data_IF_911222209783
#
_entry.id   IF_911222209783
#
_cell.length_a   1.000
_cell.length_b   1.000
_cell.length_c   1.000
_cell.angle_alpha   90.00
_cell.angle_beta   90.00
_cell.angle_gamma   90.00
#
_symmetry.space_group_name_H-M   'P 1'
#
loop_
_entity.id
_entity.type
_entity.pdbx_description
1 polymer ?
#
# COMPACT_ATOMS: atom_id res chain seq x y z
N UNK A 1 -4.68 4.03 -4.02
CA UNK A 1 -3.59 3.84 -3.00
C UNK A 1 -4.47 3.60 -1.74
N UNK A 2 -3.65 2.68 -1.32
CA UNK A 2 -4.35 2.21 0.20
C UNK A 2 -3.98 3.24 1.46
N UNK A 3 -4.91 3.71 2.47
CA UNK A 3 -5.03 4.89 3.15
C UNK A 3 -4.06 3.53 4.26
N UNK A 4 -3.36 4.22 5.84
CA UNK A 4 -3.19 3.93 6.67
C UNK A 4 -4.15 3.34 7.45
N UNK A 5 -4.18 2.88 9.06
CA UNK A 5 -5.31 2.78 9.88
C UNK A 5 -6.01 4.13 10.36
N UNK A 6 -6.73 4.13 10.73
CA UNK A 6 -7.26 5.45 11.15
C UNK A 6 -7.72 7.15 10.58
N UNK A 7 -6.89 6.05 9.23
CA UNK A 7 -7.45 7.35 8.17
C UNK A 7 -8.40 7.20 7.71
N UNK A 8 -9.06 8.38 6.85
CA UNK A 8 -10.20 8.16 5.77
C UNK A 8 -9.57 8.42 4.39
N UNK A 9 -9.96 7.77 3.49
CA UNK A 9 -9.97 7.97 2.33
C UNK A 9 -9.63 9.48 1.40
N UNK A 10 -11.13 10.19 1.47
CA UNK A 10 -11.12 11.33 1.34
C UNK A 10 -10.18 12.32 2.22
N UNK A 11 -9.52 12.14 3.16
CA UNK A 11 -8.41 12.89 3.30
C UNK A 11 -7.01 12.73 3.16
N UNK A 12 -7.20 10.99 2.83
CA UNK A 12 -5.19 10.39 2.07
C UNK A 12 -5.53 10.81 0.65
N UNK A 13 -6.43 10.93 -0.46
CA UNK A 13 -6.45 11.17 -1.10
C UNK A 13 -5.41 12.40 -1.92
N UNK A 14 -5.94 13.35 -0.67
CA UNK A 14 -5.17 15.17 -0.69
C UNK A 14 -3.74 15.20 -0.95
N UNK A 15 -3.16 13.96 -0.59
CA UNK A 15 -1.61 13.79 -0.29
C UNK A 15 -0.91 13.53 -2.09
N UNK A 16 -1.67 12.97 -2.95
CA UNK A 16 -1.55 12.90 -4.27
C UNK A 16 -2.06 14.00 -5.00
N UNK A 17 -2.60 15.07 -4.55
CA UNK A 17 -2.58 16.40 -5.43
C UNK A 17 -1.41 16.81 -5.51
N UNK A 18 -0.37 16.82 -4.73
CA UNK A 18 1.30 16.90 -5.36
C UNK A 18 1.62 16.38 -6.97
N UNK A 19 1.14 15.27 -7.32
CA UNK A 19 1.24 14.35 -8.38
C UNK A 19 0.44 14.83 -9.49
N UNK A 20 -0.53 15.45 -9.33
CA UNK A 20 -2.00 15.32 -10.57
C UNK A 20 -1.11 16.53 -11.71
N UNK A 21 -1.21 15.83 -12.69
CA UNK A 21 -0.76 16.32 -13.91
C UNK A 21 -1.55 16.33 -15.30
N UNK A 22 -3.09 15.30 -14.70
CA UNK A 22 -3.75 15.41 -15.89
C UNK A 22 -3.89 14.15 -17.17
N UNK A 23 -2.66 13.50 -16.58
CA UNK A 23 -2.20 11.86 -17.04
C UNK A 23 -2.11 10.65 -15.95
N UNK A 24 -2.74 10.93 -14.96
CA UNK A 24 -3.29 10.02 -13.33
C UNK A 24 -4.69 9.87 -13.18
N UNK A 25 -5.10 8.88 -13.08
CA UNK A 25 -6.54 8.80 -12.40
C UNK A 25 -5.74 7.94 -10.87
N UNK A 26 -5.83 8.97 -9.61
CA UNK A 26 -5.59 8.71 -8.48
C UNK A 26 -6.67 7.69 -7.54
N UNK A 27 -7.22 6.73 -7.43
CA UNK A 27 -8.38 5.99 -6.86
C UNK A 27 -7.61 5.77 -5.48
N UNK A 28 -8.66 6.01 -4.25
CA UNK A 28 -8.58 6.13 -3.12
C UNK A 28 -9.41 5.38 -2.86
N UNK A 29 -10.11 3.82 -2.41
CA UNK A 29 -10.63 3.39 -1.49
C UNK A 29 -10.44 3.32 0.03
N UNK A 30 -11.81 3.49 0.29
CA UNK A 30 -11.75 3.55 1.79
C UNK A 30 -11.68 2.16 2.48
N UNK A 31 -11.12 1.70 3.62
CA UNK A 31 -11.49 0.53 4.09
C UNK A 31 -12.33 0.28 4.84
N UNK A 32 -13.12 -1.09 4.81
CA UNK A 32 -14.63 -1.54 4.89
C UNK A 32 -14.89 -0.79 6.31
N UNK A 33 -14.33 -1.20 7.90
CA UNK A 33 -14.48 -0.88 8.86
C UNK A 33 -14.15 0.10 9.40
N UNK A 34 -15.45 1.37 9.19
CA UNK A 34 -15.62 2.48 9.77
C UNK A 34 -15.24 2.36 11.80
N UNK A 35 -14.49 3.12 12.12
CA UNK A 35 -15.23 2.96 13.78
C UNK A 35 -14.83 4.92 14.43
N UNK A 36 -14.86 5.17 15.38
CA UNK A 36 -14.94 6.12 16.06
C UNK A 36 -13.17 6.25 16.54
N UNK A 37 -12.73 7.39 16.08
CA UNK A 37 -10.97 7.75 17.36
C UNK A 37 -11.39 7.80 18.64
N UNK A 38 -10.74 7.54 18.98
CA UNK A 38 -10.05 8.23 20.58
C UNK A 38 -10.98 9.18 20.81
N UNK A 39 -11.90 9.58 22.08
CA UNK A 39 -12.89 11.07 22.02
C UNK A 39 -13.83 11.05 21.27
N UNK A 40 -14.35 9.71 20.04
CA UNK A 40 -16.09 9.70 19.57
C UNK A 40 -16.04 10.71 18.64
N UNK A 41 -15.27 12.04 18.40
CA UNK A 41 -14.97 13.26 17.73
C UNK A 41 -14.79 13.16 16.41
N UNK A 42 -13.91 12.13 15.82
CA UNK A 42 -13.51 11.91 14.57
C UNK A 42 -13.79 10.30 14.43
N UNK A 43 -13.82 10.22 13.07
CA UNK A 43 -14.05 8.74 12.46
C UNK A 43 -12.87 8.21 11.76
N UNK A 44 -12.27 7.04 11.90
CA UNK A 44 -11.39 6.57 10.81
C UNK A 44 -11.88 4.97 10.21
N UNK A 45 -10.82 4.54 9.97
CA UNK A 45 -11.62 3.35 8.65
C UNK A 45 -10.14 2.60 8.92
N UNK A 46 -10.64 1.09 9.50
CA UNK A 46 -9.09 -0.25 9.17
C UNK A 46 -9.48 -0.92 7.96
N UNK A 47 -8.46 -1.78 7.65
CA UNK A 47 -8.52 -2.88 6.53
C UNK A 47 -8.89 -4.02 6.87
N UNK A 48 -8.37 -3.74 8.79
CA UNK A 48 -8.41 -5.39 9.40
C UNK A 48 -8.13 -4.78 10.59
N UNK A 49 -8.35 -5.98 11.70
CA UNK A 49 -8.25 -5.98 12.63
C UNK A 49 -7.99 -7.10 13.35
N UNK A 50 -7.29 -7.33 14.67
CA UNK A 50 -6.77 -8.66 14.94
C UNK A 50 -8.11 -9.68 15.04
N UNK A 51 -8.88 -9.17 15.43
CA UNK A 51 -10.55 -9.67 15.29
C UNK A 51 -10.87 -10.35 14.10
N UNK A 52 -11.16 -11.70 14.04
CA UNK A 52 -11.43 -12.28 12.88
C UNK A 52 -10.68 -11.46 11.40
N UNK A 53 -9.51 -11.81 11.71
CA UNK A 53 -8.67 -11.31 10.58
C UNK A 53 -8.76 -11.72 9.36
N UNK A 54 -8.93 -13.03 8.85
CA UNK A 54 -9.39 -13.77 7.63
C UNK A 54 -9.97 -13.39 6.71
N UNK A 55 -10.96 -13.41 7.64
CA UNK A 55 -12.34 -13.26 7.17
C UNK A 55 -12.21 -11.51 6.57
N UNK A 56 -12.13 -10.12 7.16
CA UNK A 56 -11.17 -8.99 6.61
C UNK A 56 -10.71 -8.98 5.74
N UNK A 57 -9.60 -9.82 5.89
CA UNK A 57 -8.58 -10.25 4.44
C UNK A 57 -9.33 -10.68 3.31
N UNK A 58 -10.31 -11.71 3.43
CA UNK A 58 -10.73 -11.95 2.29
C UNK A 58 -11.99 -11.33 1.44
N UNK A 59 -12.16 -10.19 2.72
CA UNK A 59 -13.33 -9.23 2.20
C UNK A 59 -13.08 -8.01 1.53
N UNK A 60 -11.75 -7.58 2.19
CA UNK A 60 -10.97 -6.20 1.32
C UNK A 60 -10.05 -6.79 -0.09
N UNK A 61 -10.14 -7.87 -0.18
CA UNK A 61 -9.81 -8.42 -1.17
C UNK A 61 -10.41 -8.28 -2.54
N UNK A 62 -12.08 -9.06 -2.01
CA UNK A 62 -12.96 -9.20 -2.81
C UNK A 62 -13.56 -8.02 -3.49
N UNK A 63 -13.67 -6.88 -2.53
CA UNK A 63 -13.79 -5.93 -2.37
C UNK A 63 -12.36 -4.86 -3.81
N UNK A 64 -11.76 -4.98 -3.28
CA UNK A 64 -10.30 -3.71 -4.13
C UNK A 64 -10.34 -4.84 -5.42
N UNK A 65 -10.62 -6.11 -5.61
CA UNK A 65 -10.69 -6.62 -6.89
C UNK A 65 -12.32 -6.44 -7.68
N UNK A 66 -13.21 -6.01 -7.11
CA UNK A 66 -14.53 -5.85 -7.69
C UNK A 66 -13.93 -4.44 -8.25
N UNK A 67 -13.45 -3.50 -7.32
CA UNK A 67 -13.16 -2.11 -7.65
C UNK A 67 -12.52 -1.97 -8.62
N UNK A 68 -11.40 -2.53 -9.22
CA UNK A 68 -10.61 -3.04 -9.93
C UNK A 68 -11.31 -3.13 -11.12
N UNK A 69 -12.09 -3.97 -11.32
CA UNK A 69 -12.61 -4.48 -12.65
C UNK A 69 -13.33 -3.60 -13.29
N UNK A 70 -14.39 -2.86 -12.32
CA UNK A 70 -15.10 -1.66 -12.42
C UNK A 70 -14.21 -0.57 -13.01
N UNK A 71 -13.26 -0.37 -12.60
CA UNK A 71 -11.94 0.52 -13.23
C UNK A 71 -11.79 0.15 -14.72
N UNK A 72 -11.39 -0.74 -14.87
CA UNK A 72 -10.89 -1.60 -15.99
C UNK A 72 -12.00 -1.90 -17.33
N UNK A 73 -13.35 -1.84 -16.82
CA UNK A 73 -14.54 -1.58 -17.66
C UNK A 73 -14.48 -0.33 -18.69
N UNK A 74 -13.59 0.41 -18.00
CA UNK A 74 -14.03 1.69 -18.79
C UNK A 74 -12.51 1.83 -19.00
N UNK A 75 -11.84 1.37 -18.76
CA UNK A 75 -9.77 2.12 -18.93
C UNK A 75 -9.22 0.49 -19.37
N UNK A 76 -8.89 0.42 -20.65
CA UNK A 76 -7.84 -0.08 -21.21
C UNK A 76 -6.76 -0.10 -20.61
N UNK A 77 -6.54 -2.05 -20.05
CA UNK A 77 -5.54 -2.62 -19.60
C UNK A 77 -4.25 -2.08 -19.71
N UNK A 78 -4.29 -2.51 -20.69
CA UNK A 78 -3.19 -2.09 -22.01
C UNK A 78 -2.10 -0.98 -22.43
N UNK A 79 -3.44 -0.13 -21.86
CA UNK A 79 -2.68 1.70 -21.90
C UNK A 79 -2.09 2.16 -21.22
N UNK A 80 -2.08 1.28 -20.23
CA UNK A 80 -2.09 2.16 -18.73
C UNK A 80 -1.17 1.62 -17.45
N UNK A 81 0.01 2.00 -17.05
CA UNK A 81 0.46 1.67 -15.96
C UNK A 81 -0.09 1.51 -14.42
N UNK A 82 -0.42 0.40 -13.61
CA UNK A 82 -1.12 0.35 -12.71
C UNK A 82 -0.07 0.31 -11.32
N UNK A 83 -0.14 1.22 -10.61
CA UNK A 83 1.06 1.58 -9.68
C UNK A 83 -0.24 1.26 -8.41
N UNK A 84 0.42 0.70 -6.98
CA UNK A 84 -0.26 0.01 -5.91
C UNK A 84 0.43 0.79 -5.26
N UNK A 85 0.11 1.86 -4.25
CA UNK A 85 0.55 2.26 -3.14
C UNK A 85 0.26 1.94 -1.86
N UNK A 86 0.48 1.09 -0.64
CA UNK A 86 0.21 1.48 0.78
C UNK A 86 0.86 2.20 1.84
N UNK A 87 -0.11 2.84 2.81
CA UNK A 87 1.08 3.63 3.75
C UNK A 87 0.78 2.55 4.93
N UNK A 88 1.50 2.58 5.58
CA UNK A 88 1.25 1.61 6.88
C UNK A 88 0.00 0.69 6.96
N UNK A 89 -0.55 0.32 7.45
CA UNK A 89 -1.56 -0.59 7.24
C UNK A 89 -1.78 -1.30 6.40
N UNK A 90 -2.22 0.20 5.19
CA UNK A 90 -2.50 0.17 3.44
C UNK A 90 -1.54 -0.70 2.89
N UNK A 91 -0.33 -0.75 3.15
CA UNK A 91 0.86 -1.47 2.72
C UNK A 91 0.83 -3.01 2.71
N UNK A 92 0.50 -3.44 3.89
CA UNK A 92 0.12 -4.56 4.03
C UNK A 92 -0.95 -5.02 3.10
N UNK A 93 -2.06 -4.61 3.49
CA UNK A 93 -3.23 -4.43 2.47
C UNK A 93 -2.83 -4.64 0.82
N UNK A 94 -2.10 -3.94 0.67
CA UNK A 94 -1.46 -3.10 -0.69
C UNK A 94 -0.39 -4.54 -1.43
N UNK A 95 0.30 -5.15 -0.40
CA UNK A 95 0.97 -6.61 -0.65
C UNK A 95 0.14 -7.72 -0.81
N UNK A 96 -1.47 -7.88 0.34
CA UNK A 96 -2.04 -8.90 0.16
C UNK A 96 -2.55 -8.86 -1.03
N UNK A 97 -2.91 -8.04 -1.75
CA UNK A 97 -3.69 -7.47 -2.78
C UNK A 97 -2.76 -7.81 -3.96
N UNK A 98 -1.77 -7.06 -3.93
CA UNK A 98 -0.45 -7.66 -5.11
C UNK A 98 -0.91 -9.42 -5.12
N UNK A 99 -0.23 -10.12 -4.23
CA UNK A 99 -0.42 -11.57 -4.08
C UNK A 99 -1.30 -12.38 -4.14
N UNK A 100 -2.21 -12.32 -3.77
CA UNK A 100 -3.31 -13.22 -3.32
C UNK A 100 -4.81 -12.72 -4.57
N UNK A 101 -5.12 -11.21 -4.50
CA UNK A 101 -5.89 -10.63 -5.31
C UNK A 101 -5.62 -10.78 -6.89
N UNK A 102 -6.28 -10.09 -7.68
CA UNK A 102 -6.11 -9.90 -9.33
C UNK A 102 -5.56 -9.18 -9.58
N UNK A 103 -4.64 -8.12 -8.82
CA UNK A 103 -4.66 -7.23 -9.28
C UNK A 103 -3.20 -7.10 -10.39
N UNK A 104 -3.12 -6.83 -11.41
CA UNK A 104 -1.50 -7.10 -11.81
C UNK A 104 -0.75 -5.53 -12.15
N UNK A 105 -0.03 -5.44 -10.58
CA UNK A 105 0.94 -4.20 -10.65
C UNK A 105 1.96 -3.93 -11.06
N UNK A 106 2.26 -3.20 -11.92
CA UNK A 106 3.32 -2.94 -12.42
C UNK A 106 4.45 -2.57 -11.77
N UNK A 107 4.02 -1.39 -10.63
CA UNK A 107 4.38 -1.22 -9.57
C UNK A 107 4.18 -1.69 -8.02
N UNK A 108 4.57 -1.50 -6.79
CA UNK A 108 3.88 -2.03 -5.58
C UNK A 108 5.04 -0.58 -4.97
N UNK A 109 4.55 -0.05 -3.97
CA UNK A 109 5.04 0.94 -3.25
C UNK A 109 4.47 0.74 -1.81
N UNK A 110 5.71 0.06 -0.86
CA UNK A 110 4.92 0.07 0.53
C UNK A 110 5.41 1.65 1.43
N UNK A 111 5.18 2.01 1.41
CA UNK A 111 4.99 3.53 2.68
C UNK A 111 5.08 3.54 3.82
N UNK A 112 5.99 3.35 5.04
CA UNK A 112 6.18 2.98 5.91
C UNK A 112 5.52 2.00 6.47
N UNK A 113 5.67 1.02 5.56
CA UNK A 113 4.77 -0.43 6.25
C UNK A 113 6.33 -0.97 5.48
N UNK A 114 5.70 -2.46 5.83
CA UNK A 114 6.46 -3.35 5.40
C UNK A 114 5.37 -5.02 5.17
N UNK A 115 6.21 -5.89 4.54
CA UNK A 115 5.65 -7.64 4.30
C UNK A 115 4.89 -7.90 5.19
N UNK A 116 3.45 -8.32 4.83
CA UNK A 116 3.07 -8.72 6.04
C UNK A 116 3.50 -10.16 6.75
N UNK A 117 4.14 -9.92 7.66
CA UNK A 117 4.54 -11.37 8.37
C UNK A 117 4.12 -13.09 7.97
N UNK A 118 2.71 -12.93 8.07
CA UNK A 118 1.89 -14.48 7.95
C UNK A 118 1.35 -14.27 6.14
N UNK A 119 2.17 -13.33 4.80
CA UNK A 119 2.02 -14.11 3.99
C UNK A 119 3.07 -15.28 3.37
N UNK A 120 2.49 -15.86 3.14
CA UNK A 120 3.85 -17.31 2.51
C UNK A 120 4.22 -16.67 1.34
N UNK A 121 5.91 -16.37 1.74
CA UNK A 121 6.46 -15.93 0.28
C UNK A 121 7.19 -17.41 -0.59
N UNK A 122 7.08 -18.05 0.38
CA UNK A 122 7.44 -19.67 -0.45
C UNK A 122 6.74 -19.78 -1.88
N UNK A 123 5.41 -19.20 -1.45
CA UNK A 123 4.59 -19.52 -2.53
C UNK A 123 3.98 -18.49 -3.17
N UNK A 124 3.97 -17.36 -3.09
CA UNK A 124 3.68 -16.26 -3.58
C UNK A 124 4.18 -15.04 -3.43
N UNK A 125 5.98 -15.01 -3.30
CA UNK A 125 7.06 -14.25 -3.76
C UNK A 125 6.92 -14.30 -5.60
N UNK A 126 6.63 -14.96 -6.53
CA UNK A 126 6.26 -14.96 -7.95
C UNK A 126 5.74 -13.57 -8.20
N UNK A 127 4.32 -13.27 -7.15
CA UNK A 127 3.94 -11.87 -7.85
C UNK A 127 4.65 -10.62 -7.66
N UNK A 128 5.74 -10.79 -5.80
CA UNK A 128 6.16 -9.55 -6.29
C UNK A 128 7.24 -9.51 -7.03
N UNK A 129 8.17 -10.68 -7.93
CA UNK A 129 9.21 -10.63 -8.32
C UNK A 129 8.65 -9.54 -9.68
N UNK A 130 7.23 -9.90 -10.12
CA UNK A 130 6.68 -9.39 -11.41
C UNK A 130 6.45 -7.67 -11.41
N UNK A 131 6.69 -7.23 -9.88
CA UNK A 131 6.28 -6.22 -10.02
C UNK A 131 7.52 -5.31 -9.17
N UNK A 132 7.89 -3.59 -9.52
CA UNK A 132 8.58 -3.10 -9.43
C UNK A 132 8.69 -2.93 -7.82
N UNK A 133 8.77 -3.36 -6.83
CA UNK A 133 8.82 -2.75 -5.08
C UNK A 133 9.86 -1.97 -4.87
N UNK A 134 9.22 -0.95 -4.40
CA UNK A 134 10.04 -0.04 -3.52
C UNK A 134 9.21 0.11 -2.33
N UNK A 135 10.45 0.23 -1.11
CA UNK A 135 9.95 0.54 0.13
C UNK A 135 10.04 1.77 0.80
N UNK A 136 9.39 2.84 1.08
CA UNK A 136 9.60 4.26 0.99
C UNK A 136 9.41 4.00 2.91
N UNK A 137 11.02 4.69 3.67
CA UNK A 137 10.77 5.01 5.08
C UNK A 137 11.00 6.20 5.33
N UNK A 138 10.80 6.53 6.59
CA UNK A 138 10.95 7.89 7.41
C UNK A 138 12.30 7.56 8.25
N UNK A 139 13.28 8.63 8.06
CA UNK A 139 14.72 8.14 9.31
C UNK A 139 13.84 8.61 10.63
N UNK A 140 12.95 8.62 10.84
CA UNK A 140 12.48 9.17 12.49
C UNK A 140 11.11 8.27 12.62
N UNK A 141 10.98 7.47 11.30
CA UNK A 141 9.77 6.33 11.48
C UNK A 141 10.29 5.43 12.96
N UNK A 142 8.93 5.32 14.16
CA UNK A 142 8.70 4.71 15.03
C UNK A 142 8.25 3.67 14.80
N UNK A 143 7.38 3.45 13.79
CA UNK A 143 6.74 1.71 13.58
C UNK A 143 8.14 1.51 12.55
N UNK A 144 7.99 1.67 11.73
CA UNK A 144 9.48 1.03 10.64
C UNK A 144 10.76 1.20 11.03
N UNK A 145 10.81 0.95 11.85
CA UNK A 145 12.96 1.02 12.48
C UNK A 145 14.00 0.78 11.94
N UNK A 146 14.70 1.34 11.98
CA UNK A 146 16.00 0.64 10.91
C UNK A 146 16.45 -0.83 11.33
N UNK A 147 15.72 -1.52 12.49
CA UNK A 147 15.90 -2.81 12.19
C UNK A 147 15.05 -3.50 11.64
N UNK A 148 13.77 -2.84 12.21
CA UNK A 148 12.93 -3.31 10.82
C UNK A 148 13.00 -3.61 9.56
N UNK A 149 13.25 -2.49 9.05
CA UNK A 149 13.70 -2.60 7.79
C UNK A 149 14.48 -3.37 7.58
N UNK A 150 15.86 -3.47 7.75
CA UNK A 150 17.23 -4.50 8.03
C UNK A 150 16.42 -5.78 7.77
N UNK A 151 15.36 -6.16 7.99
CA UNK A 151 14.77 -7.57 8.69
C UNK A 151 13.85 -7.83 7.21
N UNK A 152 13.45 -6.41 7.09
CA UNK A 152 12.54 -6.52 5.46
C UNK A 152 13.64 -6.91 4.24
N UNK A 153 14.72 -6.17 4.63
CA UNK A 153 15.42 -6.41 3.35
C UNK A 153 16.32 -8.03 3.01
N UNK A 154 16.60 -8.32 4.75
CA UNK A 154 16.39 -10.13 4.79
C UNK A 154 15.52 -10.86 4.16
N UNK A 155 14.88 -10.33 4.23
CA UNK A 155 13.53 -10.93 3.82
C UNK A 155 12.95 -11.46 2.35
N UNK A 156 13.09 -10.11 1.73
CA UNK A 156 13.09 -9.54 0.58
C UNK A 156 14.36 -10.42 -0.32
N UNK A 157 15.26 -10.32 0.46
CA UNK A 157 16.33 -10.77 -0.24
C UNK A 157 16.29 -12.51 -0.53
N UNK A 158 16.25 -12.92 0.61
CA UNK A 158 16.40 -14.24 0.85
C UNK A 158 14.87 -14.92 0.10
N UNK A 159 13.98 -14.29 -0.55
CA UNK A 159 13.21 -14.51 -1.75
C UNK A 159 13.31 -14.50 -2.87
N UNK A 160 14.83 -13.74 -3.04
CA UNK A 160 15.10 -13.31 -4.62
C UNK A 160 14.31 -11.91 -4.96
N UNK A 161 13.20 -11.61 -4.29
CA UNK A 161 12.47 -10.47 -4.56
C UNK A 161 13.15 -8.67 -5.04
N UNK A 162 13.31 -8.50 -6.34
CA UNK A 162 13.88 -7.51 -6.26
C UNK A 162 13.30 -6.04 -5.75
N UNK A 163 14.00 -5.50 -4.73
CA UNK A 163 13.54 -4.31 -4.67
C UNK A 163 14.09 -3.01 -4.47
N UNK A 164 14.06 -1.97 -4.05
CA UNK A 164 14.29 -0.54 -4.02
C UNK A 164 14.08 0.21 -2.28
N UNK A 165 14.69 0.68 -1.92
CA UNK A 165 14.70 1.78 -0.39
C UNK A 165 14.72 2.79 -1.02
N UNK A 166 13.53 3.79 -0.30
CA UNK A 166 13.45 5.28 -0.69
C UNK A 166 13.49 5.89 0.51
N UNK A 167 14.58 6.75 1.21
CA UNK A 167 14.58 7.41 2.77
C UNK A 167 14.17 8.81 2.06
N UNK A 168 13.55 9.47 3.40
CA UNK A 168 12.97 10.49 3.52
C UNK A 168 13.14 11.08 5.05
N UNK A 169 13.71 11.98 4.97
CA UNK A 169 13.73 13.21 6.49
C UNK A 169 12.41 13.03 7.07
N UNK A 170 12.09 12.07 8.12
CA UNK A 170 10.91 12.65 8.84
C UNK A 170 10.30 11.24 9.97
N UNK A 171 9.11 11.39 10.51
CA UNK A 171 8.50 10.20 11.00
C UNK A 171 7.45 9.57 10.00
N UNK A 172 6.69 8.65 11.05
CA UNK A 172 5.88 7.86 9.81
C UNK A 172 4.53 8.61 9.60
N UNK A 173 4.88 9.23 8.24
CA UNK A 173 4.17 10.06 7.23
C UNK A 173 4.18 9.86 6.38
N UNK A 174 3.62 10.65 4.99
CA UNK A 174 3.27 11.24 3.58
C UNK A 174 4.62 12.04 3.37
N UNK A 175 5.29 12.40 2.92
CA UNK A 175 6.14 13.48 2.47
C UNK A 175 5.95 13.52 0.76
N UNK A 176 5.92 14.84 0.60
CA UNK A 176 5.20 15.29 -0.57
C UNK A 176 6.53 15.23 -2.04
N UNK A 177 7.36 15.94 -1.30
CA UNK A 177 8.84 15.65 -2.38
C UNK A 177 8.99 14.19 -2.45
N UNK A 178 9.04 13.68 -1.89
CA UNK A 178 9.44 12.03 -2.12
C UNK A 178 8.48 11.41 -3.23
N UNK A 179 7.05 11.72 -2.39
CA UNK A 179 5.84 11.40 -3.57
C UNK A 179 6.12 11.52 -5.07
N UNK A 180 6.52 12.85 -5.50
CA UNK A 180 7.11 13.71 -6.67
C UNK A 180 8.50 12.56 -7.21
N UNK A 181 9.03 12.74 -6.92
CA UNK A 181 10.32 11.66 -6.83
C UNK A 181 10.11 10.39 -7.31
N UNK A 182 9.45 9.63 -6.25
CA UNK A 182 8.84 8.77 -7.44
C UNK A 182 8.08 8.38 -8.42
N UNK A 183 7.49 9.19 -8.68
CA UNK A 183 6.53 9.44 -10.43
C UNK A 183 7.42 10.10 -10.83
N UNK A 184 8.52 10.20 -10.73
CA UNK A 184 9.56 10.59 -11.98
C UNK A 184 10.54 9.74 -12.19
N UNK A 185 10.07 8.37 -11.91
CA UNK A 185 11.00 6.80 -12.08
C UNK A 185 10.15 5.99 -13.22
#
# INVERSE_FOLDING_TARGET
VLHGYGQLAQYFIRHFEAIQNGRRLVVAPEALSRYYLAGHTRVGASWMTREDRLTDIDDYLAYLDALHDQIFERVDRGSVAVHVLGFSQGGATATRWATLGQVDADRLILWASDVPPDLDLTTHAEALRRCKLTLVVGTDDEFLTPARLAEQEALLTGHSIPYRVRMFMGPHRMDAETLKLLTDE
#
